data_IF_620456798434
#
_entry.id   IF_620456798434
#
_cell.length_a   1.000
_cell.length_b   1.000
_cell.length_c   1.000
_cell.angle_alpha   90.00
_cell.angle_beta   90.00
_cell.angle_gamma   90.00
#
_symmetry.space_group_name_H-M   'P 1'
#
loop_
_entity.id
_entity.type
_entity.pdbx_description
1 polymer ?
#
# COMPACT_ATOMS: atom_id res chain seq x y z
N UNK A 1 -19.45 -1.19 -10.19
CA UNK A 1 -18.59 -0.33 -9.08
C UNK A 1 -17.57 -0.75 -9.07
N UNK A 2 -16.48 0.50 -8.94
CA UNK A 2 -15.52 0.68 -9.02
C UNK A 2 -14.75 0.14 -7.40
N UNK A 3 -13.71 -0.50 -7.35
CA UNK A 3 -13.20 -1.32 -6.37
C UNK A 3 -11.71 -0.93 -6.51
N UNK A 4 -11.12 -0.18 -5.36
CA UNK A 4 -9.58 -0.08 -5.66
C UNK A 4 -9.43 -0.54 -4.61
N UNK A 5 -7.99 -1.61 -4.99
CA UNK A 5 -7.26 -2.37 -3.79
C UNK A 5 -5.67 -1.08 -3.65
N UNK A 6 -5.75 -0.80 -2.68
CA UNK A 6 -4.34 -0.38 -2.08
C UNK A 6 -3.88 -1.10 -0.93
N UNK A 7 -2.04 -1.33 -1.65
CA UNK A 7 -1.15 -1.79 -1.08
C UNK A 7 0.13 -1.08 -1.29
N UNK A 8 0.34 -1.03 0.18
CA UNK A 8 1.87 -0.32 0.35
C UNK A 8 2.90 -0.91 1.39
N UNK A 9 3.59 -0.07 1.48
CA UNK A 9 4.98 0.02 2.29
C UNK A 9 4.35 0.03 3.67
N UNK A 10 4.72 -0.69 4.82
CA UNK A 10 4.77 -0.66 6.23
C UNK A 10 5.01 0.06 7.27
N UNK A 11 6.72 0.60 6.37
CA UNK A 11 7.24 1.93 6.82
C UNK A 11 7.01 3.42 6.45
N UNK A 12 5.72 3.44 5.65
CA UNK A 12 4.97 5.02 5.12
C UNK A 12 4.59 5.80 6.12
N UNK A 13 5.61 6.78 6.87
CA UNK A 13 4.71 7.60 7.27
C UNK A 13 4.66 8.84 6.97
N UNK A 14 4.38 9.29 5.39
CA UNK A 14 4.21 10.56 4.55
C UNK A 14 2.66 9.88 4.08
N UNK A 15 1.56 10.41 5.18
CA UNK A 15 -0.25 10.40 4.65
C UNK A 15 -0.09 11.22 3.72
N UNK A 16 0.50 12.57 3.48
CA UNK A 16 -0.20 13.59 2.57
C UNK A 16 0.14 12.63 0.70
N UNK A 17 1.47 11.97 1.08
CA UNK A 17 1.86 11.42 -0.47
C UNK A 17 0.57 9.97 -0.78
N UNK A 18 0.02 9.46 0.42
CA UNK A 18 -0.65 8.61 0.24
C UNK A 18 -1.74 9.18 -0.49
N UNK A 19 -2.13 10.28 0.47
CA UNK A 19 -3.80 10.94 -0.10
C UNK A 19 -3.61 10.87 -1.44
N UNK A 20 -2.75 11.86 -1.75
CA UNK A 20 -2.73 12.87 -3.01
C UNK A 20 -2.61 11.70 -3.79
N UNK A 21 -2.26 10.28 -4.02
CA UNK A 21 -1.90 9.25 -4.41
C UNK A 21 -3.39 8.51 -4.97
N UNK A 22 -3.80 8.04 -3.89
CA UNK A 22 -4.97 7.97 -3.84
C UNK A 22 -6.15 8.88 -4.82
N UNK A 23 -6.28 9.99 -4.15
CA UNK A 23 -6.98 11.42 -4.91
C UNK A 23 -6.79 11.21 -6.63
N UNK A 24 -5.61 11.41 -6.49
CA UNK A 24 -5.41 11.29 -7.91
C UNK A 24 -5.78 9.95 -8.80
N UNK A 25 -5.55 8.98 -8.30
CA UNK A 25 -5.97 7.84 -8.73
C UNK A 25 -7.50 7.45 -8.82
N UNK A 26 -8.10 8.24 -8.03
CA UNK A 26 -9.58 7.99 -7.71
C UNK A 26 -10.33 9.00 -9.10
N UNK A 27 -9.43 10.41 -9.44
CA UNK A 27 -10.00 11.32 -9.98
C UNK A 27 -9.54 10.51 -10.99
N UNK A 28 -8.78 10.15 -11.61
CA UNK A 28 -8.07 9.16 -13.10
C UNK A 28 -9.46 8.52 -13.28
N UNK A 29 -9.72 7.69 -12.42
CA UNK A 29 -10.67 6.46 -12.38
C UNK A 29 -12.20 7.20 -12.86
N UNK A 30 -12.42 8.44 -12.12
CA UNK A 30 -13.86 8.74 -12.09
C UNK A 30 -14.44 8.43 -11.03
N UNK A 31 -14.07 8.19 -9.94
CA UNK A 31 -14.65 7.89 -8.25
C UNK A 31 -14.57 6.33 -7.88
N UNK A 32 -14.36 6.24 -7.00
CA UNK A 32 -14.47 4.30 -6.17
C UNK A 32 -15.80 4.42 -5.42
N UNK A 33 -16.43 3.36 -5.29
CA UNK A 33 -17.46 2.51 -4.08
C UNK A 33 -16.69 2.26 -3.13
N UNK A 34 -16.03 1.46 -3.01
CA UNK A 34 -14.80 0.68 -1.82
C UNK A 34 -13.46 0.41 -2.68
N UNK A 35 -13.10 0.93 -1.39
CA UNK A 35 -11.13 0.60 -0.93
C UNK A 35 -11.11 -0.19 -0.34
N UNK A 36 -10.66 -1.30 -0.47
CA UNK A 36 -9.73 -2.67 -0.25
C UNK A 36 -7.91 -2.37 0.51
N UNK A 37 -7.80 -3.08 1.27
CA UNK A 37 -6.45 -2.95 1.62
C UNK A 37 -6.17 -4.42 2.94
N UNK A 38 -4.70 -4.34 2.97
CA UNK A 38 -4.69 -5.28 3.45
C UNK A 38 -4.26 -5.25 4.62
N UNK A 39 -4.67 -4.73 5.96
CA UNK A 39 -4.56 -4.57 7.21
C UNK A 39 -2.99 -4.14 7.69
N UNK A 40 -2.29 -3.73 7.12
CA UNK A 40 -1.00 -3.39 7.09
C UNK A 40 -0.50 -2.16 8.06
N UNK A 41 0.55 -1.99 8.15
CA UNK A 41 1.17 -0.55 8.78
C UNK A 41 1.29 0.18 7.94
N UNK A 42 1.32 1.94 8.02
CA UNK A 42 1.93 2.94 7.06
C UNK A 42 0.97 2.88 6.13
N UNK A 43 1.08 2.52 4.71
CA UNK A 43 0.73 3.47 3.96
C UNK A 43 -1.17 2.38 4.20
N UNK A 44 -1.04 1.42 4.44
CA UNK A 44 -3.20 0.98 4.81
C UNK A 44 -3.82 1.73 6.13
N UNK A 45 -3.02 1.97 7.02
CA UNK A 45 -3.41 2.36 7.75
C UNK A 45 -4.27 4.21 7.77
N UNK A 46 -3.19 4.88 6.65
CA UNK A 46 -3.67 6.04 5.81
C UNK A 46 -4.73 5.85 5.13
N UNK A 47 -4.89 4.97 4.34
CA UNK A 47 -6.04 4.03 3.33
C UNK A 47 -7.11 4.49 4.24
N UNK A 48 -7.16 3.42 5.13
CA UNK A 48 -8.47 3.73 6.07
C UNK A 48 -8.81 4.82 6.48
N UNK A 49 -8.04 5.40 7.10
CA UNK A 49 -8.51 7.13 7.33
C UNK A 49 -9.20 7.72 6.56
N UNK A 50 -8.64 7.36 5.27
CA UNK A 50 -8.98 8.42 3.64
C UNK A 50 -10.56 8.27 3.36
N UNK A 51 -10.40 6.56 3.63
CA UNK A 51 -11.88 6.02 3.12
C UNK A 51 -12.90 6.62 4.17
N UNK A 52 -12.29 6.62 5.56
CA UNK A 52 -13.17 6.80 6.80
C UNK A 52 -13.42 8.63 6.38
N UNK A 53 -13.09 9.66 6.36
CA UNK A 53 -12.63 10.76 6.21
C UNK A 53 -13.89 11.14 5.10
N UNK A 54 -13.46 10.33 4.08
CA UNK A 54 -14.42 10.80 2.82
C UNK A 54 -15.68 9.93 2.56
N UNK A 55 -16.04 9.25 3.66
CA UNK A 55 -16.98 8.46 3.75
C UNK A 55 -17.12 7.48 2.65
N UNK A 56 -15.89 7.23 1.85
CA UNK A 56 -16.21 5.92 1.15
C UNK A 56 -15.84 4.39 1.82
N UNK A 57 -16.76 3.30 1.07
CA UNK A 57 -16.74 2.10 2.00
C UNK A 57 -15.30 1.25 1.93
N UNK A 58 -14.71 0.81 2.94
CA UNK A 58 -13.64 0.81 3.23
C UNK A 58 -13.73 -1.09 3.92
N UNK A 59 -13.21 -1.84 3.11
CA UNK A 59 -12.65 -3.26 3.14
C UNK A 59 -11.34 -3.63 3.65
N UNK A 60 -11.37 -4.22 4.70
CA UNK A 60 -9.86 -4.90 4.97
C UNK A 60 -10.00 -6.57 4.88
N UNK A 61 -8.89 -6.65 3.96
CA UNK A 61 -8.52 -7.98 4.29
C UNK A 61 -7.32 -8.42 4.61
N UNK A 62 -7.22 -8.95 5.85
CA UNK A 62 -6.23 -9.62 7.17
C UNK A 62 -5.84 -10.87 6.34
N UNK A 63 -4.48 -11.21 6.26
CA UNK A 63 -4.09 -12.89 6.09
C UNK A 63 -4.64 -13.65 7.30
N UNK A 64 -5.60 -14.61 6.37
CA UNK A 64 -5.61 -15.56 8.22
C UNK A 64 -4.28 -16.68 8.42
N UNK A 65 -3.25 -15.92 8.83
CA UNK A 65 -2.16 -16.52 9.18
C UNK A 65 -2.39 -17.75 10.69
N UNK A 66 -3.91 -18.02 10.84
CA UNK A 66 -3.71 -19.07 11.96
C UNK A 66 -4.15 -20.10 11.43
N UNK A 67 -4.58 -19.52 9.96
CA UNK A 67 -4.81 -21.78 9.22
C UNK A 67 -3.96 -22.24 8.31
N UNK A 68 -2.89 -21.03 7.38
CA UNK A 68 -1.98 -21.50 6.59
C UNK A 68 -0.90 -20.76 6.53
N UNK A 69 0.12 -20.75 7.18
CA UNK A 69 1.55 -19.56 7.49
C UNK A 69 1.72 -19.18 6.11
N UNK A 70 2.13 -20.30 4.81
CA UNK A 70 2.98 -19.72 3.85
C UNK A 70 1.42 -19.34 2.38
N UNK A 71 0.71 -19.73 3.08
CA UNK A 71 -0.62 -19.51 1.86
C UNK A 71 -1.52 -18.57 1.79
N UNK A 72 -1.78 -18.27 3.07
CA UNK A 72 -2.74 -17.12 3.35
C UNK A 72 -2.69 -16.09 2.80
N UNK A 73 -1.28 -15.36 2.29
CA UNK A 73 -1.01 -14.19 1.42
C UNK A 73 -1.26 -14.36 0.27
N UNK A 74 -1.15 -15.98 -0.85
CA UNK A 74 -1.31 -15.82 -1.99
C UNK A 74 -2.91 -15.84 -1.98
N UNK A 75 -3.57 -16.88 -1.35
CA UNK A 75 -4.92 -16.60 -1.36
C UNK A 75 -5.61 -15.53 -1.43
N UNK A 76 -4.94 -14.49 -0.26
CA UNK A 76 -5.44 -13.32 0.36
C UNK A 76 -5.21 -12.43 -1.03
N UNK A 77 -4.08 -12.26 -2.09
CA UNK A 77 -4.10 -11.67 -2.72
C UNK A 77 -4.64 -12.24 -4.27
N UNK A 78 -4.99 -13.51 -4.36
CA UNK A 78 -5.87 -13.89 -5.58
C UNK A 78 -7.40 -13.03 -4.94
N UNK A 79 -8.09 -13.60 -3.80
CA UNK A 79 -9.06 -12.93 -3.45
C UNK A 79 -9.04 -11.26 -3.57
N UNK A 80 -8.23 -10.53 -3.45
CA UNK A 80 -8.10 -9.06 -3.36
C UNK A 80 -8.14 -9.12 -5.01
N UNK A 81 -7.49 -9.45 -5.86
CA UNK A 81 -7.08 -9.55 -7.30
C UNK A 81 -8.73 -9.90 -7.71
N UNK A 82 -9.03 -10.53 -7.53
CA UNK A 82 -10.35 -11.26 -7.81
C UNK A 82 -11.38 -9.91 -6.97
N UNK A 83 -11.78 -9.97 -6.22
CA UNK A 83 -12.91 -8.70 -5.80
C UNK A 83 -12.86 -7.35 -6.07
N UNK A 84 -11.27 -7.04 -6.41
CA UNK A 84 -11.04 -6.00 -7.16
C UNK A 84 -11.42 -5.35 -8.31
N UNK A 85 -11.12 -4.37 -8.54
CA UNK A 85 -11.32 -3.85 -10.11
C UNK A 85 -10.06 -3.19 -10.59
N UNK A 86 -9.48 -2.04 -9.61
CA UNK A 86 -7.87 -1.66 -9.55
C UNK A 86 -7.02 -1.36 -8.65
N UNK A 87 -5.97 -1.43 -8.94
CA UNK A 87 -4.82 -1.80 -7.84
C UNK A 87 -3.52 -1.22 -7.81
N UNK A 88 -3.56 -0.51 -6.35
CA UNK A 88 -2.45 0.92 -6.31
C UNK A 88 -1.59 -0.04 -5.64
N UNK A 89 0.09 0.21 -5.81
CA UNK A 89 0.77 0.03 -4.89
C UNK A 89 1.44 0.65 -4.79
N UNK A 90 1.71 1.50 -3.13
CA UNK A 90 2.94 2.36 -3.37
C UNK A 90 4.20 1.62 -2.28
N UNK A 91 5.51 1.34 -3.25
CA UNK A 91 6.50 0.46 -2.56
C UNK A 91 7.56 1.64 -2.80
N UNK A 92 8.63 1.42 -2.19
CA UNK A 92 9.93 1.74 -3.05
C UNK A 92 10.72 0.95 -4.13
N UNK A 93 10.17 0.26 -4.38
CA UNK A 93 10.53 -0.78 -5.52
C UNK A 93 9.61 -2.25 -5.52
N UNK A 94 9.71 -2.64 -6.81
CA UNK A 94 9.11 -4.09 -6.88
C UNK A 94 9.50 -5.02 -6.28
N UNK A 95 8.69 -5.46 -4.60
CA UNK A 95 9.64 -6.70 -4.38
C UNK A 95 9.11 -7.52 -5.03
N UNK A 96 9.70 -8.90 -4.35
CA UNK A 96 9.51 -10.44 -5.04
C UNK A 96 7.82 -10.24 -4.28
N UNK A 97 7.39 -9.91 -2.94
CA UNK A 97 5.95 -10.25 -2.39
C UNK A 97 4.47 -8.93 -3.46
N UNK A 98 5.35 -7.79 -3.86
CA UNK A 98 4.42 -7.35 -4.77
C UNK A 98 3.81 -7.88 -6.10
N UNK A 99 4.85 -8.39 -6.68
CA UNK A 99 5.14 -9.19 -7.52
C UNK A 99 4.09 -10.51 -8.17
N UNK A 100 3.72 -11.09 -7.11
CA UNK A 100 2.89 -12.19 -6.69
C UNK A 100 1.35 -11.24 -7.04
N UNK A 101 1.01 -10.37 -6.24
CA UNK A 101 -0.34 -9.37 -6.52
C UNK A 101 -0.17 -8.69 -7.86
N UNK A 102 0.64 -8.43 -8.39
CA UNK A 102 0.96 -7.62 -9.54
C UNK A 102 0.51 -9.12 -10.69
N UNK A 103 0.70 -10.14 -10.59
CA UNK A 103 0.33 -11.08 -11.26
C UNK A 103 -1.05 -11.47 -11.55
N UNK A 104 -1.04 -11.67 -9.93
CA UNK A 104 -2.65 -12.06 -9.97
C UNK A 104 -3.68 -10.79 -10.47
N UNK A 105 -3.52 -9.62 -10.23
CA UNK A 105 -4.64 -8.79 -10.84
C UNK A 105 -3.77 -8.37 -12.13
N UNK A 106 -3.12 -8.95 -13.09
CA UNK A 106 -2.90 -9.01 -14.68
C UNK A 106 -3.81 -10.39 -15.04
N UNK A 107 -3.90 -11.23 -14.16
CA UNK A 107 -4.70 -12.30 -14.57
C UNK A 107 -6.39 -12.08 -14.43
N UNK A 108 -6.52 -11.56 -13.85
CA UNK A 108 -7.42 -10.59 -13.79
C UNK A 108 -8.69 -9.25 -14.49
N UNK A 109 -7.30 -8.80 -15.37
CA UNK A 109 -7.37 -7.53 -16.23
C UNK A 109 -7.35 -6.45 -15.21
N UNK A 110 -6.86 -6.28 -14.03
CA UNK A 110 -6.97 -5.14 -13.04
C UNK A 110 -6.49 -4.05 -13.93
N UNK A 111 -6.72 -2.71 -13.34
CA UNK A 111 -5.54 -1.76 -13.75
C UNK A 111 -4.67 -1.79 -12.91
N UNK A 112 -3.89 -1.66 -12.99
CA UNK A 112 -2.34 -1.69 -11.94
C UNK A 112 -1.54 -0.32 -11.82
N UNK A 113 -1.66 0.27 -11.13
CA UNK A 113 -0.65 1.74 -10.50
C UNK A 113 0.35 1.43 -9.69
N UNK A 114 1.48 1.61 -10.04
CA UNK A 114 2.21 1.27 -8.85
C UNK A 114 3.31 2.72 -9.00
N UNK A 115 3.53 3.42 -7.43
CA UNK A 115 4.27 4.36 -7.38
C UNK A 115 5.55 4.20 -6.89
N UNK A 116 6.55 4.20 -7.56
CA UNK A 116 8.03 4.22 -7.14
C UNK A 116 8.48 5.62 -6.29
N UNK A 117 9.31 5.78 -5.42
CA UNK A 117 9.84 6.91 -4.75
C UNK A 117 9.39 7.00 -3.51
N UNK A 118 8.43 6.01 -3.02
CA UNK A 118 8.22 6.37 -1.31
C UNK A 118 9.52 6.22 -0.21
N UNK A 119 10.44 7.25 -0.18
CA UNK A 119 11.67 6.83 0.54
C UNK A 119 10.64 7.27 1.95
N UNK A 120 11.02 5.85 2.18
CA UNK A 120 10.77 5.70 4.01
C UNK A 120 12.17 6.01 3.89
N UNK A 121 12.23 6.70 5.61
CA UNK A 121 13.31 7.84 5.73
C UNK A 121 15.10 7.33 5.24
N UNK A 122 15.12 7.54 4.68
CA UNK A 122 16.96 7.89 4.11
C UNK A 122 17.49 8.05 5.23
N UNK A 123 18.33 7.04 5.89
CA UNK A 123 19.16 7.06 6.58
C UNK A 123 20.67 7.92 6.02
N UNK A 124 19.86 9.14 6.36
CA UNK A 124 20.89 10.01 5.96
C UNK A 124 20.63 11.48 7.20
N UNK A 125 20.59 10.98 8.69
CA UNK A 125 21.17 11.63 9.59
C UNK A 125 21.44 11.11 10.65
N UNK A 126 22.50 10.03 11.39
CA UNK A 126 22.64 9.97 12.60
C UNK A 126 23.60 11.28 13.03
N UNK A 127 23.14 12.50 12.93
CA UNK A 127 23.94 13.33 13.10
C UNK A 127 24.37 12.65 15.29
N UNK A 128 25.24 12.24 15.51
CA UNK A 128 25.71 12.31 16.58
C UNK A 128 26.30 13.63 17.55
N UNK A 129 24.93 14.50 18.05
CA UNK A 129 25.98 16.02 18.55
C UNK A 129 26.71 15.41 19.68
N UNK A 130 27.85 14.66 19.42
CA UNK A 130 29.01 14.59 20.61
C UNK A 130 30.60 14.00 20.17
N UNK A 131 30.84 14.27 19.04
CA UNK A 131 32.59 14.00 19.13
C UNK A 131 33.16 15.47 18.77
N UNK A 132 33.44 15.69 19.70
CA UNK A 132 34.41 16.97 19.78
C UNK A 132 35.52 16.39 18.93
N UNK A 133 36.17 16.83 17.97
CA UNK A 133 37.85 16.02 17.42
C UNK A 133 38.59 16.85 18.39
N UNK A 134 39.45 15.85 19.40
CA UNK A 134 40.17 16.69 20.27
C UNK A 134 41.45 16.77 19.68
N UNK A 135 41.93 18.52 19.25
CA UNK A 135 43.48 18.96 18.71
C UNK A 135 44.38 18.18 19.66
N UNK A 136 45.26 16.98 19.39
CA UNK A 136 46.78 16.82 19.80
C UNK A 136 47.34 17.20 18.12
#
# INVERSE_FOLDING_TARGET
>A
MKKLIVSGLRTCERKDLVYAEINKFISEIGGVDEIISGGSMGVDMYTKRYAEEHGIKFKEFAPDFQSHINAATFVRDSQMAEYGTHLLVLSNGISKESKNLITEAKANNLVIKSVGGFEGRSETETFYPGAIPSPY
#
